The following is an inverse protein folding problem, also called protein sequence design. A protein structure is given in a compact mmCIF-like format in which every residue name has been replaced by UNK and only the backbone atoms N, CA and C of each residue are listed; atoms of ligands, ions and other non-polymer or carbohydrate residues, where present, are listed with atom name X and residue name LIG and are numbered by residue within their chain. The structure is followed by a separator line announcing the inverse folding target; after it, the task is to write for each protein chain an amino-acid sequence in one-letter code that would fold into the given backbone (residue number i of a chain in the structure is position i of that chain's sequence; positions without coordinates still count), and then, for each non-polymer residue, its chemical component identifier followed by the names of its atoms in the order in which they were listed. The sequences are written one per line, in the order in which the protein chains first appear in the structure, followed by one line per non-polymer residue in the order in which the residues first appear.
data_IF_486337983912
#
_entry.id   IF_486337983912
#
_cell.length_a   1.000
_cell.length_b   1.000
_cell.length_c   1.000
_cell.angle_alpha   90.00
_cell.angle_beta   90.00
_cell.angle_gamma   90.00
#
_symmetry.space_group_name_H-M   'P 1'
#
loop_
_entity.id
_entity.type
_entity.pdbx_description
1 polymer ?
#
# COMPACT_ATOMS: atom_id res chain seq x y z
N UNK A 1 9.17 -11.42 -6.79
CA UNK A 1 8.80 -9.81 -6.04
C UNK A 1 10.12 -9.05 -6.31
N UNK A 2 9.80 -8.13 -6.86
CA UNK A 2 9.99 -6.77 -6.72
C UNK A 2 10.35 -6.11 -5.50
N UNK A 3 12.27 -6.14 -5.61
CA UNK A 3 12.57 -5.11 -4.47
C UNK A 3 12.48 -3.70 -4.47
N UNK A 4 11.75 -3.11 -3.23
CA UNK A 4 11.64 -1.69 -3.32
C UNK A 4 12.54 -1.27 -2.62
N UNK A 5 13.74 -0.45 -3.77
CA UNK A 5 14.89 0.59 -3.34
C UNK A 5 14.87 1.46 -1.57
N UNK A 6 15.84 1.40 -1.04
CA UNK A 6 15.86 1.73 0.60
C UNK A 6 15.33 3.46 0.04
N UNK A 7 15.78 3.80 -1.03
CA UNK A 7 15.64 5.24 -1.25
C UNK A 7 14.07 5.76 -1.31
N UNK A 8 13.22 5.16 -1.80
CA UNK A 8 11.67 4.87 -2.23
C UNK A 8 10.73 4.39 -0.70
N UNK A 9 11.44 3.27 -0.15
CA UNK A 9 11.05 2.92 1.17
C UNK A 9 10.40 4.23 2.05
N UNK A 10 12.22 5.09 2.20
CA UNK A 10 12.02 6.13 2.78
C UNK A 10 11.15 7.22 2.51
N UNK A 11 10.90 7.53 1.22
CA UNK A 11 9.87 8.24 0.52
C UNK A 11 8.67 7.88 1.15
N UNK A 12 8.45 6.87 1.08
CA UNK A 12 7.12 6.37 1.44
C UNK A 12 6.56 6.81 3.04
N UNK A 13 7.47 6.33 3.86
CA UNK A 13 7.67 6.11 5.37
C UNK A 13 7.34 8.11 5.81
N UNK A 14 8.36 8.88 4.95
CA UNK A 14 8.51 10.36 5.14
C UNK A 14 6.73 10.68 4.49
N UNK A 15 6.53 10.41 3.73
CA UNK A 15 4.76 11.00 3.71
C UNK A 15 3.76 10.14 4.57
N UNK A 16 3.88 9.28 5.08
CA UNK A 16 3.31 9.08 6.35
C UNK A 16 1.87 8.95 5.78
N UNK A 17 1.31 8.25 4.14
CA UNK A 17 -0.07 8.35 4.17
C UNK A 17 0.50 7.54 2.55
N UNK A 18 -0.63 6.94 2.17
CA UNK A 18 -0.83 6.65 1.03
C UNK A 18 -2.09 6.32 0.23
N UNK A 19 -2.00 6.39 -1.04
CA UNK A 19 -3.82 5.72 -1.22
C UNK A 19 -3.84 4.75 -2.29
N UNK A 20 -4.70 3.64 -1.77
CA UNK A 20 -4.76 2.05 -2.68
C UNK A 20 -5.87 2.19 -3.83
N UNK A 21 -5.59 1.72 -4.70
CA UNK A 21 -6.28 1.96 -5.71
C UNK A 21 -7.40 0.08 -5.17
N UNK A 22 -8.15 0.09 -5.79
CA UNK A 22 -9.14 -1.42 -5.77
C UNK A 22 -9.98 -1.56 -7.08
N UNK A 23 -10.15 -2.91 -7.93
CA UNK A 23 -11.41 -3.10 -8.64
C UNK A 23 -12.22 -3.97 -8.35
N UNK A 24 -13.46 -3.68 -7.97
CA UNK A 24 -14.25 -5.18 -7.52
C UNK A 24 -14.78 -5.52 -8.85
N UNK A 25 -16.21 -6.85 -8.72
CA UNK A 25 -16.60 -7.50 -9.50
C UNK A 25 -17.47 -6.46 -10.75
N UNK A 26 -17.69 -5.50 -10.90
CA UNK A 26 -18.12 -4.51 -11.75
C UNK A 26 -17.52 -3.60 -12.38
N UNK A 27 -16.21 -3.92 -12.03
CA UNK A 27 -14.83 -2.48 -12.82
C UNK A 27 -15.01 -1.33 -12.53
N UNK A 28 -15.77 -0.51 -11.15
CA UNK A 28 -15.70 0.27 -10.88
C UNK A 28 -14.70 0.31 -10.09
N UNK A 29 -13.65 1.35 -10.06
CA UNK A 29 -12.14 1.52 -9.19
C UNK A 29 -12.83 2.13 -7.77
N UNK A 30 -12.03 1.79 -6.72
CA UNK A 30 -12.21 2.23 -5.51
C UNK A 30 -10.86 3.08 -5.18
N UNK A 31 -10.41 4.37 -4.70
CA UNK A 31 -9.45 4.74 -4.12
C UNK A 31 -9.79 5.06 -2.20
N UNK A 32 -8.56 4.88 -1.79
CA UNK A 32 -8.56 5.43 -0.03
C UNK A 32 -7.55 5.28 0.27
N UNK A 33 -7.25 6.35 1.43
CA UNK A 33 -5.92 6.58 1.65
C UNK A 33 -5.52 5.50 2.86
N UNK A 34 -4.30 5.36 2.87
CA UNK A 34 -3.84 4.40 4.09
C UNK A 34 -3.06 5.34 5.04
N UNK A 35 -2.79 5.23 6.21
CA UNK A 35 -1.81 5.93 6.88
C UNK A 35 -1.47 4.97 8.11
N UNK A 36 -1.89 3.76 8.20
CA UNK A 36 -1.49 2.35 9.44
C UNK A 36 -0.95 1.40 8.25
N UNK A 37 0.27 1.56 8.29
CA UNK A 37 1.18 0.58 7.33
C UNK A 37 2.36 0.66 7.78
N UNK A 38 3.05 -0.52 7.30
CA UNK A 38 4.49 -0.98 7.30
C UNK A 38 5.18 -1.31 5.92
N UNK A 39 6.47 -0.90 5.50
CA UNK A 39 7.05 -1.27 4.48
C UNK A 39 7.94 -1.41 4.27
N UNK A 40 8.56 -3.03 3.93
CA UNK A 40 9.64 -3.71 3.94
C UNK A 40 9.95 -3.78 2.53
N UNK A 41 11.17 -4.34 2.23
CA UNK A 41 12.29 -4.33 0.55
C UNK A 41 11.52 -5.30 -0.44
N UNK A 42 9.91 -5.92 -0.49
CA UNK A 42 8.92 -6.64 -1.12
C UNK A 42 8.05 -6.39 -0.83
N UNK A 43 7.28 -5.59 -0.24
CA UNK A 43 6.20 -5.81 0.48
C UNK A 43 5.43 -4.61 1.53
N UNK A 44 4.74 -4.33 0.93
CA UNK A 44 3.78 -3.43 2.20
C UNK A 44 2.90 -4.00 2.65
N UNK A 45 1.97 -3.59 4.00
CA UNK A 45 1.33 -4.20 4.97
C UNK A 45 0.87 -2.96 5.28
N UNK A 46 -0.93 -3.05 5.20
CA UNK A 46 -1.23 -2.24 5.89
C UNK A 46 -2.53 -2.70 7.14
N UNK A 47 -3.38 -1.82 7.39
CA UNK A 47 -4.37 -2.13 8.44
C UNK A 47 -6.34 -1.34 7.77
N UNK A 48 -6.97 -2.67 7.53
CA UNK A 48 -8.07 -2.16 7.13
C UNK A 48 -9.32 -2.66 8.38
N UNK A 49 -9.57 -0.80 9.28
CA UNK A 49 -10.25 -1.07 10.21
C UNK A 49 -11.76 -1.17 9.40
N UNK A 50 -12.00 -0.41 8.61
CA UNK A 50 -13.45 -0.31 8.11
C UNK A 50 -13.34 -1.03 7.02
N UNK A 51 -13.61 -2.52 7.02
CA UNK A 51 -14.17 -3.17 5.50
C UNK A 51 -14.69 -3.10 5.12
N UNK A 52 -14.95 -1.83 4.37
CA UNK A 52 -15.65 -1.05 3.10
C UNK A 52 -15.35 -1.56 1.55
N UNK A 53 -15.29 -0.76 0.65
CA UNK A 53 -14.99 -1.04 -0.59
C UNK A 53 -14.15 -1.93 -1.16
N UNK A 54 -12.62 -1.49 -0.59
CA UNK A 54 -11.80 -2.15 -0.79
C UNK A 54 -11.59 -3.02 -0.26
N UNK A 55 -11.75 -3.52 0.74
CA UNK A 55 -11.74 -4.39 1.63
C UNK A 55 -12.37 -5.74 0.75
N UNK A 56 -13.77 -5.41 0.57
CA UNK A 56 -14.63 -6.34 -0.66
C UNK A 56 -14.17 -6.37 -1.80
N UNK A 57 -13.82 -5.13 -2.52
CA UNK A 57 -13.23 -5.87 -3.81
C UNK A 57 -11.83 -6.53 -3.92
N UNK A 58 -10.75 -6.08 -2.70
CA UNK A 58 -10.07 -7.63 -3.07
C UNK A 58 -10.36 -9.45 -2.86
N UNK A 59 -11.42 -9.04 -1.85
CA UNK A 59 -12.15 -10.46 -2.14
C UNK A 59 -11.70 -11.03 -3.41
N UNK A 60 -12.66 -9.66 -4.63
CA UNK A 60 -12.43 -10.96 -6.12
C UNK A 60 -11.79 -10.52 -6.79
N UNK A 61 -10.90 -9.94 -6.45
CA UNK A 61 -9.62 -9.06 -7.48
C UNK A 61 -8.71 -8.50 -6.31
N UNK A 62 -7.72 -9.54 -6.33
CA UNK A 62 -6.63 -9.28 -5.76
C UNK A 62 -5.42 -7.99 -6.03
N UNK A 63 -5.61 -7.61 -7.26
CA UNK A 63 -5.03 -6.55 -7.69
C UNK A 63 -5.19 -5.58 -7.18
N UNK A 64 -3.77 -4.44 -6.96
CA UNK A 64 -3.80 -3.05 -6.01
C UNK A 64 -3.10 -2.48 -6.73
N UNK A 65 -3.13 -0.83 -6.95
CA UNK A 65 -2.62 0.09 -7.30
C UNK A 65 -2.26 0.92 -6.04
N UNK A 66 -0.85 1.24 -5.43
CA UNK A 66 -0.73 1.97 -4.41
C UNK A 66 0.24 3.11 -4.91
N UNK A 67 -0.55 3.91 -4.64
CA UNK A 67 0.51 5.52 -5.13
C UNK A 67 0.35 6.59 -3.77
N UNK A 68 1.69 7.40 -4.05
CA UNK A 68 2.46 8.28 -2.54
C UNK A 68 2.89 9.47 -3.92
N UNK A 69 2.82 10.30 -3.43
CA UNK A 69 2.46 11.85 -4.04
C UNK A 69 3.35 12.52 -3.24
N UNK A 70 4.24 13.23 -3.68
CA UNK A 70 4.31 15.07 -2.77
C UNK A 70 4.59 15.99 -3.81
N UNK A 71 3.53 16.74 -3.17
CA UNK A 71 3.49 18.14 -4.30
C UNK A 71 4.04 18.83 -4.11
N UNK A 72 5.05 19.62 -2.87
CA UNK A 72 6.22 20.09 -3.29
C UNK A 72 7.40 19.71 -3.81
N UNK A 73 7.80 18.55 -3.38
CA UNK A 73 8.76 18.12 -5.00
C UNK A 73 8.53 17.61 -6.05
N UNK A 74 7.60 17.65 -5.82
CA UNK A 74 6.78 17.18 -7.28
C UNK A 74 7.59 15.74 -7.49
N UNK A 75 7.40 14.74 -6.88
CA UNK A 75 8.07 14.09 -6.52
C UNK A 75 7.05 12.68 -6.27
N UNK A 76 6.88 11.25 -6.96
CA UNK A 76 6.05 10.32 -6.34
C UNK A 76 6.71 9.08 -6.84
N UNK A 77 5.89 7.67 -6.41
CA UNK A 77 5.96 6.54 -6.45
C UNK A 77 4.85 5.62 -6.70
N UNK A 78 4.25 4.74 -7.79
CA UNK A 78 3.38 3.74 -7.95
C UNK A 78 3.65 1.91 -8.40
N UNK A 79 3.46 1.79 -6.84
CA UNK A 79 3.39 0.30 -6.92
C UNK A 79 2.22 -0.57 -7.62
N UNK A 80 1.96 -1.69 -8.29
CA UNK A 80 0.99 -2.35 -8.50
C UNK A 80 1.74 -3.58 -8.22
N UNK A 81 0.45 -4.27 -7.40
CA UNK A 81 1.14 -5.50 -6.94
C UNK A 81 -0.65 -6.80 -6.72
N UNK A 82 -0.24 -7.89 -5.66
CA UNK A 82 -1.09 -8.52 -5.14
C UNK A 82 -1.16 -8.33 -3.69
N UNK A 83 -2.73 -8.39 -3.39
CA UNK A 83 -3.07 -8.44 -1.75
C UNK A 83 -3.22 -9.60 -1.69
N UNK A 84 -2.84 -9.82 -0.17
CA UNK A 84 -3.80 -11.53 0.31
C UNK A 84 -3.95 -10.91 2.02
N UNK A 85 -4.67 -11.46 2.25
CA UNK A 85 -5.01 -11.27 3.51
C UNK A 85 -4.04 -11.99 4.92
N UNK A 86 -4.10 -11.74 5.89
CA UNK A 86 -2.83 -12.33 6.80
C UNK A 86 -4.43 -12.98 7.87
N UNK A 87 -4.61 -14.29 7.87
CA UNK A 87 -5.33 -15.15 8.56
C UNK A 87 -4.75 -15.89 9.88
N UNK A 88 -3.74 -15.93 9.92
CA UNK A 88 -2.91 -16.52 11.22
C UNK A 88 -2.47 -15.71 11.87
N UNK A 89 -3.53 -16.09 13.18
CA UNK A 89 -3.76 -15.23 14.15
C UNK A 89 -2.41 -14.57 15.06
N UNK A 90 -1.79 -15.34 15.14
CA UNK A 90 -0.45 -14.69 15.76
C UNK A 90 0.89 -14.28 14.42
N UNK A 91 0.73 -14.56 13.31
CA UNK A 91 1.15 -13.53 12.87
C UNK A 91 0.53 -11.94 12.47
N UNK A 92 -1.09 -12.60 12.10
CA UNK A 92 -1.56 -11.03 12.14
C UNK A 92 -1.64 -9.98 13.42
N UNK A 93 -1.42 -10.49 14.95
CA UNK A 93 -0.82 -9.69 15.85
C UNK A 93 -0.07 -9.00 16.08
N UNK A 94 1.18 -10.00 15.51
CA UNK A 94 2.67 -9.53 15.20
C UNK A 94 2.72 -8.31 14.18
N UNK A 95 2.01 -8.69 13.05
CA UNK A 95 2.21 -7.61 12.10
C UNK A 95 1.16 -5.91 12.70
N UNK A 96 0.40 -6.45 12.77
CA UNK A 96 -0.70 -5.19 13.56
C UNK A 96 0.06 -4.34 14.64
N UNK A 97 0.54 -4.83 15.47
CA UNK A 97 0.91 -4.46 16.18
C UNK A 97 2.74 -3.25 16.08
N UNK A 98 3.12 -4.46 15.26
CA UNK A 98 4.25 -3.69 14.50
C UNK A 98 3.57 -2.19 13.99
N UNK A 99 2.71 -2.29 13.37
CA UNK A 99 1.96 -1.60 12.50
C UNK A 99 1.95 0.27 13.23
N UNK A 100 1.32 -0.74 14.33
CA UNK A 100 0.39 -0.03 15.28
C UNK A 100 1.59 1.41 15.85
N UNK A 101 2.41 0.73 16.11
CA UNK A 101 4.06 1.37 16.88
C UNK A 101 5.22 2.14 16.09
N UNK A 102 4.93 1.78 14.98
CA UNK A 102 5.19 2.15 13.86
C UNK A 102 4.64 3.95 13.67
N UNK A 103 3.41 3.74 13.40
CA UNK A 103 2.18 4.51 12.80
C UNK A 103 2.05 5.78 13.99
N UNK A 104 2.09 5.17 15.61
CA UNK A 104 1.86 6.06 16.38
C UNK A 104 3.67 7.21 16.42
N UNK A 105 4.00 6.08 16.37
CA UNK A 105 5.94 7.31 15.96
C UNK A 105 5.81 8.39 15.28
N UNK A 106 4.88 8.28 13.96
CA UNK A 106 4.49 9.10 13.09
C UNK A 106 3.92 10.17 13.41
N UNK A 107 2.51 10.20 13.68
CA UNK A 107 1.47 10.54 14.43
C UNK A 107 0.68 9.86 15.64
N UNK A 108 0.68 11.10 16.59
CA UNK A 108 0.43 11.27 17.88
C UNK A 108 -1.38 11.86 17.62
N UNK A 109 -1.97 12.20 16.57
CA UNK A 109 -3.05 12.72 17.14
C UNK A 109 -4.26 11.39 17.30
N UNK A 110 -5.45 11.80 18.95
CA UNK A 110 -5.74 11.19 19.17
C UNK A 110 -6.89 10.57 18.11
N UNK A 111 -7.09 10.83 16.98
CA UNK A 111 -8.00 10.27 16.56
C UNK A 111 -6.95 8.90 16.06
N UNK A 112 -5.72 9.06 16.00
CA UNK A 112 -4.47 8.12 15.16
C UNK A 112 -4.88 6.74 16.55
N UNK A 113 -4.80 7.51 17.70
CA UNK A 113 -4.32 7.24 19.20
C UNK A 113 -6.22 5.73 19.13
N UNK A 114 -7.10 6.30 18.96
CA UNK A 114 -8.25 5.99 19.51
C UNK A 114 -8.52 4.81 17.59
N UNK A 115 -8.54 4.94 17.12
CA UNK A 115 -8.27 4.03 15.62
C UNK A 115 -7.18 2.36 16.12
N UNK A 116 -5.99 2.86 16.67
CA UNK A 116 -5.31 1.71 16.83
C UNK A 116 -5.93 0.61 18.20
N UNK A 117 -7.01 1.15 19.03
CA UNK A 117 -7.34 0.37 19.91
C UNK A 117 -8.73 -0.57 18.97
N UNK A 118 -9.25 -0.09 17.74
CA UNK A 118 -9.88 -1.07 17.37
C UNK A 118 -9.36 -2.25 16.24
N UNK A 119 -10.49 -3.32 16.36
CA UNK A 119 -10.26 -4.54 15.15
C UNK A 119 -9.61 -4.09 13.87
N UNK A 120 -8.89 -4.61 12.91
CA UNK A 120 -8.37 -4.58 12.13
C UNK A 120 -8.38 -6.38 11.30
N UNK A 121 -8.40 -5.55 10.03
CA UNK A 121 -8.00 -6.53 9.00
C UNK A 121 -6.00 -6.53 8.76
N UNK A 122 -5.82 -7.22 8.48
CA UNK A 122 -3.70 -7.36 8.03
C UNK A 122 -3.73 -7.30 6.51
N UNK A 123 -3.76 -7.17 5.59
CA UNK A 123 -3.42 -6.98 4.30
C UNK A 123 -1.94 -6.94 4.12
N UNK A 124 -1.74 -8.12 2.87
CA UNK A 124 -0.08 -8.01 2.71
C UNK A 124 -0.28 -7.58 1.43
N UNK A 125 0.58 -6.72 0.65
CA UNK A 125 0.41 -6.19 -0.82
C UNK A 125 2.13 -6.64 -0.87
N UNK A 126 2.16 -7.64 -2.05
CA UNK A 126 3.25 -7.84 -2.77
C UNK A 126 3.58 -6.86 -4.01
N UNK A 127 4.61 -6.28 -3.58
CA UNK A 127 4.81 -5.45 -5.16
C UNK A 127 5.33 -6.07 -6.54
N UNK A 128 4.46 -6.03 -7.74
CA UNK A 128 4.97 -6.16 -8.23
C UNK A 128 5.45 -6.11 -9.82
N UNK A 129 5.13 -4.70 -9.63
CA UNK A 129 5.61 -3.37 -10.53
C UNK A 129 6.02 -1.87 -9.81
N UNK A 130 7.12 -1.49 -9.79
CA UNK A 130 6.95 0.16 -9.14
C UNK A 130 7.43 0.89 -10.55
N UNK A 131 6.78 2.21 -10.87
CA UNK A 131 6.74 3.19 -11.39
C UNK A 131 7.11 4.51 -10.89
N UNK A 132 8.22 5.47 -11.43
CA UNK A 132 8.14 7.08 -10.79
C UNK A 132 6.58 7.76 -11.59
N UNK A 133 6.10 8.34 -10.32
CA UNK A 133 5.46 9.78 -10.78
C UNK A 133 6.25 10.77 -10.97
N UNK A 134 7.06 10.63 -11.30
CA UNK A 134 7.75 12.32 -11.37
C UNK A 134 7.68 12.67 -12.93
N UNK A 135 7.01 14.23 -12.73
CA UNK A 135 6.85 14.84 -14.25
C UNK A 135 7.65 14.70 -15.09
N UNK A 136 8.84 14.99 -14.70
CA UNK A 136 10.59 14.64 -15.72
C UNK A 136 10.66 13.14 -15.51
N UNK A 137 10.29 12.67 -15.57
CA UNK A 137 10.54 10.92 -15.46
C UNK A 137 9.33 9.99 -16.79
N UNK A 138 9.70 9.27 -17.49
CA UNK A 138 8.51 8.44 -17.75
C UNK A 138 8.13 7.63 -17.31
N UNK A 139 6.84 8.03 -16.81
CA UNK A 139 6.20 7.05 -15.80
C UNK A 139 5.50 5.61 -16.66
N UNK A 140 5.57 5.29 -17.18
CA UNK A 140 5.20 4.22 -18.17
C UNK A 140 6.65 3.14 -18.55
N UNK A 141 7.93 3.78 -17.73
CA UNK A 141 8.54 2.75 -17.39
C UNK A 141 8.72 2.49 -16.40
N UNK A 142 9.18 0.85 -15.99
CA UNK A 142 9.11 0.66 -15.19
C UNK A 142 10.52 0.71 -13.72
N UNK A 143 10.87 1.38 -12.40
CA UNK A 143 11.70 0.86 -11.82
C UNK A 143 12.18 -0.24 -11.83
N UNK A 144 11.36 -1.24 -11.51
CA UNK A 144 11.26 -2.48 -11.29
C UNK A 144 10.29 -3.43 -11.09
N UNK A 145 9.88 -4.78 -12.20
CA UNK A 145 9.45 -5.64 -12.52
C UNK A 145 9.83 -7.05 -12.54
N UNK A 146 8.54 -7.82 -12.26
CA UNK A 146 8.81 -9.40 -12.13
C UNK A 146 7.64 -9.95 -12.92
N UNK A 147 7.21 -9.20 -14.01
CA UNK A 147 6.15 -9.52 -14.24
C UNK A 147 6.01 -9.06 -15.78
N UNK A 148 5.95 -9.17 -16.90
CA UNK A 148 5.54 -9.13 -18.43
C UNK A 148 4.76 -7.86 -18.67
N UNK A 149 5.93 -6.41 -19.15
CA UNK A 149 5.48 -5.24 -19.38
C UNK A 149 4.03 -4.98 -20.19
N UNK A 150 4.00 -5.64 -20.94
CA UNK A 150 2.93 -6.44 -22.28
C UNK A 150 1.59 -6.93 -21.26
N UNK A 151 1.34 -7.36 -20.34
CA UNK A 151 0.76 -7.67 -19.76
C UNK A 151 -0.44 -6.77 -18.58
N UNK A 152 0.70 -5.50 -18.41
CA UNK A 152 0.37 -4.63 -17.15
C UNK A 152 -0.73 -3.27 -18.21
N UNK A 153 -0.10 -3.42 -19.55
CA UNK A 153 -0.49 -2.24 -20.74
C UNK A 153 -2.38 -2.57 -20.90
N UNK A 154 -2.30 -4.16 -21.42
CA UNK A 154 -3.40 -4.93 -22.12
C UNK A 154 -4.80 -4.24 -20.98
#
# INVERSE_FOLDING_TARGET
MVKIPTEIKDFVEAQGVFVVGSTGGNNLTNVSPRIFFKINDETIYWLDFFKHKSYKNFKVNPWATVAVFNKDELKGYQFRGTVSFITDEPTKTEIKNSIITETLERNLSDKVKSLSNQDAGVIQFEVKVCYSLNPEEYSDMSIGSDIDSTQVFK
#
